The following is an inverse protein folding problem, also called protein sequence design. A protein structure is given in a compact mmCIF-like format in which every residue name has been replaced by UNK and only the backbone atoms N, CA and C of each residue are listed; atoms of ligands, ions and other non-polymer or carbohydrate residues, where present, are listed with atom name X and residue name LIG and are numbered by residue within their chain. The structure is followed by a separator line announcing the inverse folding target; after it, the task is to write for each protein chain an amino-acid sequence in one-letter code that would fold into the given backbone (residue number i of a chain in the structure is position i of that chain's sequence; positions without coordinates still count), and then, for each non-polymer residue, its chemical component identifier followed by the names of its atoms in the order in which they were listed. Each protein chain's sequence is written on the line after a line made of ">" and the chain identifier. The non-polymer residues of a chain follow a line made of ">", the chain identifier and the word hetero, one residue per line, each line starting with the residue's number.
data_IF_863019658839
#
_entry.id   IF_863019658839
#
_cell.length_a   1.000
_cell.length_b   1.000
_cell.length_c   1.000
_cell.angle_alpha   90.00
_cell.angle_beta   90.00
_cell.angle_gamma   90.00
#
_symmetry.space_group_name_H-M   'P 1'
#
loop_
_entity.id
_entity.type
_entity.pdbx_description
1 polymer ?
#
# COMPACT_ATOMS: atom_id res chain seq x y z
N UNK A 1 -6.66 6.98 -8.87
CA UNK A 1 -6.36 6.12 -7.73
C UNK A 1 -5.17 5.62 -8.27
N UNK A 2 -4.58 4.67 -9.44
CA UNK A 2 -3.77 3.87 -9.49
C UNK A 2 -2.56 4.34 -9.75
N UNK A 3 -2.61 5.81 -10.43
CA UNK A 3 -1.32 6.74 -10.26
C UNK A 3 -0.42 6.76 -8.98
N UNK A 4 -1.29 6.99 -7.83
CA UNK A 4 -0.78 6.84 -6.12
C UNK A 4 -0.54 5.59 -5.96
N UNK A 5 -1.01 4.00 -6.74
CA UNK A 5 -0.44 3.16 -6.18
C UNK A 5 1.06 2.43 -6.60
N UNK A 6 1.16 3.60 -8.25
CA UNK A 6 2.23 3.13 -8.20
C UNK A 6 3.20 4.08 -8.40
N UNK A 7 2.90 5.06 -7.82
CA UNK A 7 3.63 6.04 -7.17
C UNK A 7 4.73 5.83 -6.15
N UNK A 8 3.81 4.91 -5.25
CA UNK A 8 4.31 4.65 -4.04
C UNK A 8 5.61 3.45 -4.26
N UNK A 9 5.63 3.10 -4.97
CA UNK A 9 6.60 2.01 -5.51
C UNK A 9 8.23 2.61 -5.96
N UNK A 10 7.72 3.85 -6.76
CA UNK A 10 8.58 4.72 -7.10
C UNK A 10 9.24 5.35 -6.08
N UNK A 11 8.24 6.06 -4.96
CA UNK A 11 9.04 6.45 -3.90
C UNK A 11 9.72 6.17 -3.04
N UNK A 12 9.37 4.31 -2.92
CA UNK A 12 10.23 3.63 -2.28
C UNK A 12 11.34 2.68 -2.40
N UNK A 13 11.50 3.07 -4.07
CA UNK A 13 12.29 2.71 -4.78
C UNK A 13 12.35 0.74 -4.64
N UNK A 14 11.26 0.70 -5.21
CA UNK A 14 10.92 -0.63 -5.17
C UNK A 14 11.56 -1.50 -6.43
N UNK A 15 11.57 -2.35 -6.70
CA UNK A 15 12.91 -2.83 -7.51
C UNK A 15 11.92 -3.68 -8.86
N UNK A 16 9.97 -3.67 -8.56
CA UNK A 16 9.05 -4.41 -8.95
C UNK A 16 8.14 -3.82 -10.36
N UNK A 17 8.18 -4.66 -10.65
CA UNK A 17 6.77 -3.47 -12.41
C UNK A 17 5.39 -4.19 -11.78
N UNK A 18 5.03 -2.19 -11.91
CA UNK A 18 3.86 -2.03 -11.40
C UNK A 18 2.60 -2.87 -12.24
N UNK A 19 2.73 -2.54 -13.53
CA UNK A 19 1.55 -3.55 -14.15
C UNK A 19 1.27 -4.44 -13.71
N UNK A 20 2.19 -5.82 -13.32
CA UNK A 20 1.55 -6.59 -12.73
C UNK A 20 0.62 -6.78 -12.19
N UNK A 21 0.51 -5.81 -10.86
CA UNK A 21 -0.66 -5.69 -9.99
C UNK A 21 -1.91 -5.07 -10.15
N UNK A 22 -1.67 -4.48 -11.59
CA UNK A 22 -3.16 -4.00 -11.91
C UNK A 22 -4.47 -5.01 -11.43
N UNK A 23 -4.63 -5.79 -11.85
CA UNK A 23 -5.66 -6.66 -11.46
C UNK A 23 -5.85 -6.76 -9.96
N UNK A 24 -4.96 -7.21 -9.16
CA UNK A 24 -5.06 -7.36 -8.00
C UNK A 24 -5.37 -5.83 -7.14
N UNK A 25 -4.94 -5.06 -7.66
CA UNK A 25 -5.35 -3.42 -7.26
C UNK A 25 -6.83 -3.34 -7.51
N UNK A 26 -7.61 -3.77 -8.48
CA UNK A 26 -8.19 -3.53 -8.93
C UNK A 26 -9.77 -4.32 -7.96
N UNK A 27 -9.33 -5.66 -7.73
CA UNK A 27 -10.10 -6.52 -6.86
C UNK A 27 -9.79 -6.40 -5.54
N UNK A 28 -8.62 -5.13 -5.20
CA UNK A 28 -8.31 -4.67 -3.65
C UNK A 28 -9.81 -4.16 -3.54
N UNK A 29 -9.61 -3.13 -4.34
CA UNK A 29 -10.86 -1.82 -4.15
C UNK A 29 -12.13 -2.45 -4.49
N UNK A 30 -12.29 -3.06 -5.03
CA UNK A 30 -13.72 -4.23 -5.13
C UNK A 30 -14.24 -5.04 -3.80
N UNK A 31 -12.92 -5.48 -3.44
CA UNK A 31 -13.61 -6.41 -2.08
C UNK A 31 -13.62 -5.94 -1.15
N UNK A 32 -13.09 -4.10 -1.15
CA UNK A 32 -12.61 -3.41 0.35
C UNK A 32 -14.28 -2.32 0.03
N UNK A 33 -14.70 -2.19 -0.93
CA UNK A 33 -15.78 -1.42 -1.13
C UNK A 33 -16.97 -2.53 -0.64
N UNK A 34 -16.69 -3.61 -1.20
CA UNK A 34 -18.05 -4.54 -0.88
C UNK A 34 -17.94 -4.94 0.45
N UNK A 35 -16.67 -4.86 1.12
CA UNK A 35 -16.78 -5.28 2.67
C UNK A 35 -17.58 -3.73 3.51
N UNK A 36 -17.31 -2.50 2.91
CA UNK A 36 -17.58 -1.86 3.56
C UNK A 36 -17.64 -0.80 2.48
N UNK A 37 -19.31 -0.43 2.16
CA UNK A 37 -19.19 0.87 0.97
C UNK A 37 -18.75 1.94 1.13
N UNK A 38 -18.59 2.54 2.19
CA UNK A 38 -17.92 4.02 2.97
C UNK A 38 -16.54 3.84 2.14
N UNK A 39 -15.74 2.73 1.82
CA UNK A 39 -14.48 3.30 1.12
C UNK A 39 -14.54 3.77 -0.70
N UNK A 40 -15.61 3.78 -1.04
CA UNK A 40 -16.15 4.14 -2.49
C UNK A 40 -15.66 5.17 -2.24
N UNK A 41 -16.62 6.26 -0.96
CA UNK A 41 -16.59 7.31 -1.35
C UNK A 41 -14.91 8.06 -0.44
N UNK A 42 -14.45 7.01 -0.04
CA UNK A 42 -13.07 7.65 0.43
C UNK A 42 -12.11 7.90 -1.06
N UNK A 43 -12.07 6.63 -1.85
CA UNK A 43 -11.58 6.65 -3.06
C UNK A 43 -11.88 7.43 -4.20
N UNK A 44 -13.12 7.79 -4.33
CA UNK A 44 -13.77 8.91 -5.02
C UNK A 44 -13.36 10.39 -4.76
N UNK A 45 -13.68 10.70 -3.17
CA UNK A 45 -12.92 11.60 -2.50
C UNK A 45 -11.25 12.16 -2.49
N UNK A 46 -10.83 10.76 -2.57
CA UNK A 46 -9.06 11.06 -2.54
C UNK A 46 -8.96 10.82 -4.07
N UNK A 47 -9.55 10.60 -5.23
CA UNK A 47 -8.73 10.93 -6.43
C UNK A 47 -9.13 12.70 -6.73
N UNK A 48 -10.96 12.77 -6.27
CA UNK A 48 -10.61 14.53 -6.70
C UNK A 48 -9.81 15.22 -5.79
N UNK A 49 -9.40 14.44 -4.71
CA UNK A 49 -8.65 15.64 -4.04
C UNK A 49 -6.75 15.28 -4.79
N UNK A 50 -6.84 14.35 -4.74
CA UNK A 50 -5.04 14.51 -5.60
C UNK A 50 -5.39 15.52 -6.86
N UNK A 51 -6.57 14.82 -7.90
CA UNK A 51 -6.87 16.15 -9.20
C UNK A 51 -6.35 17.11 -9.24
N UNK A 52 -7.33 17.80 -7.27
CA UNK A 52 -6.93 18.91 -7.39
C UNK A 52 -5.63 19.37 -6.77
N UNK A 53 -5.07 18.92 -6.32
CA UNK A 53 -3.75 18.93 -5.38
C UNK A 53 -2.62 19.52 -6.81
N UNK A 54 -3.38 17.99 -7.68
CA UNK A 54 -2.17 18.10 -9.34
C UNK A 54 -2.48 19.28 -10.04
N UNK A 55 -3.54 19.99 -9.84
CA UNK A 55 -3.41 21.10 -10.75
C UNK A 55 -3.34 22.41 -10.25
N UNK A 56 -2.95 22.26 -8.25
CA UNK A 56 -2.63 23.41 -7.73
C UNK A 56 -0.95 23.66 -7.87
N UNK A 57 -0.17 22.56 -7.66
CA UNK A 57 1.01 22.67 -7.52
C UNK A 57 1.78 21.60 -8.30
N UNK A 58 1.31 20.86 -9.49
CA UNK A 58 1.88 19.53 -10.21
C UNK A 58 1.98 18.25 -9.26
N UNK A 59 2.06 17.09 -10.41
CA UNK A 59 2.00 15.53 -10.28
C UNK A 59 2.89 15.68 -9.35
N UNK A 60 4.25 16.18 -9.58
CA UNK A 60 5.42 15.48 -8.37
C UNK A 60 5.04 16.07 -7.23
N UNK A 61 4.78 17.06 -6.95
CA UNK A 61 4.63 17.94 -5.90
C UNK A 61 3.86 17.54 -4.82
N UNK A 62 2.36 17.20 -5.62
CA UNK A 62 1.52 16.50 -5.15
C UNK A 62 1.48 15.60 -4.36
N UNK A 63 2.04 14.63 -5.45
CA UNK A 63 2.55 12.74 -4.94
C UNK A 63 3.40 13.53 -3.59
N UNK A 64 4.51 13.69 -3.75
CA UNK A 64 5.77 13.99 -2.54
C UNK A 64 4.38 14.33 -1.44
N UNK A 65 3.67 15.51 -1.41
CA UNK A 65 2.55 15.90 -0.46
C UNK A 65 1.82 14.68 0.02
N UNK A 66 1.70 14.07 -0.73
CA UNK A 66 0.74 13.00 -0.06
C UNK A 66 1.29 11.68 0.83
N UNK A 67 3.10 11.53 0.52
CA UNK A 67 3.89 10.55 1.01
C UNK A 67 4.72 11.13 2.07
N UNK A 68 4.56 12.37 1.99
CA UNK A 68 5.84 13.01 2.98
C UNK A 68 5.24 13.41 4.33
N UNK A 69 4.41 13.15 4.78
CA UNK A 69 3.74 13.33 6.06
C UNK A 69 4.39 11.70 6.62
N UNK A 70 5.51 11.75 7.89
CA UNK A 70 5.31 10.74 8.85
C UNK A 70 3.96 10.58 9.38
N UNK A 71 3.19 9.90 10.06
CA UNK A 71 2.06 10.01 10.49
C UNK A 71 3.04 10.36 11.94
N UNK A 72 2.11 11.74 12.43
CA UNK A 72 2.80 12.53 13.29
C UNK A 72 1.74 12.05 14.65
N UNK A 73 0.81 11.11 14.48
CA UNK A 73 -0.36 10.76 15.65
C UNK A 73 -0.72 9.40 15.64
N UNK A 74 -0.90 8.91 16.68
CA UNK A 74 -1.63 7.95 17.00
C UNK A 74 -2.71 7.70 15.92
N UNK A 75 -2.88 6.81 15.27
CA UNK A 75 -4.55 6.66 14.56
C UNK A 75 -5.55 6.74 15.30
N UNK A 76 -6.30 7.68 15.86
CA UNK A 76 -7.26 7.58 16.34
C UNK A 76 -7.96 9.00 16.40
N UNK A 77 -9.60 8.68 16.48
CA UNK A 77 -9.79 9.55 16.24
C UNK A 77 -10.69 10.29 14.50
N UNK A 78 -10.97 11.43 14.41
CA UNK A 78 -11.81 11.44 12.76
C UNK A 78 -10.49 12.42 12.68
N UNK A 79 -10.43 12.32 11.07
CA UNK A 79 -9.20 12.68 10.31
C UNK A 79 -9.71 14.66 10.90
N UNK A 80 -8.65 15.20 10.96
CA UNK A 80 -9.05 16.63 11.22
C UNK A 80 -8.66 17.76 9.66
N UNK A 81 -8.18 16.74 8.74
CA UNK A 81 -8.30 17.64 7.32
C UNK A 81 -8.65 16.62 6.20
N UNK A 82 -8.80 16.92 4.86
CA UNK A 82 -8.86 15.82 4.05
C UNK A 82 -7.55 15.38 3.26
N UNK A 83 -6.52 15.87 3.36
CA UNK A 83 -5.17 15.12 3.72
C UNK A 83 -5.02 14.19 4.38
N UNK A 84 -5.59 14.09 5.56
CA UNK A 84 -4.85 13.31 6.44
C UNK A 84 -6.16 12.15 6.18
N UNK A 85 -7.67 12.25 5.76
CA UNK A 85 -8.15 11.30 5.72
C UNK A 85 -8.19 10.55 4.23
N UNK A 86 -7.33 11.16 3.26
CA UNK A 86 -6.98 10.48 2.32
C UNK A 86 -5.56 9.90 2.36
N UNK A 87 -4.79 10.44 3.10
CA UNK A 87 -3.44 9.22 3.98
C UNK A 87 -3.76 8.31 4.16
N UNK A 88 -4.85 8.41 5.58
CA UNK A 88 -5.31 7.45 6.09
C UNK A 88 -6.11 6.17 5.43
N UNK A 89 -7.01 6.56 4.60
CA UNK A 89 -8.23 5.21 4.28
C UNK A 89 -7.68 5.51 2.74
N UNK A 90 -6.50 5.87 2.00
CA UNK A 90 -6.23 5.55 0.55
C UNK A 90 -4.63 5.22 0.51
N UNK A 91 -3.53 6.40 0.67
CA UNK A 91 -2.45 5.93 1.12
C UNK A 91 -1.61 5.13 1.45
N UNK A 92 -2.62 5.02 3.20
CA UNK A 92 -1.85 3.86 3.94
C UNK A 92 -2.12 2.08 3.32
N UNK A 93 -3.28 2.25 3.15
CA UNK A 93 -4.39 1.05 2.31
C UNK A 93 -3.29 0.43 0.89
N UNK A 94 -2.85 1.39 0.29
CA UNK A 94 -2.49 0.83 -0.83
C UNK A 94 -0.46 0.73 -0.81
N UNK A 95 -0.07 1.12 0.60
CA UNK A 95 1.23 0.80 0.77
C UNK A 95 1.16 -0.33 1.80
N UNK A 96 -0.15 -1.09 2.21
CA UNK A 96 -0.30 -1.94 2.83
C UNK A 96 -0.55 -3.25 1.61
N UNK A 97 -1.06 -2.69 0.50
CA UNK A 97 -1.32 -4.08 -0.56
C UNK A 97 0.16 -3.99 -1.07
N UNK A 98 0.99 -2.82 -1.45
CA UNK A 98 2.08 -2.83 -1.80
C UNK A 98 2.96 -4.19 -0.94
N UNK A 99 3.10 -3.96 0.07
CA UNK A 99 3.99 -4.67 1.10
C UNK A 99 3.74 -5.98 0.98
N UNK A 100 1.99 -6.48 1.00
CA UNK A 100 1.43 -7.51 1.35
C UNK A 100 2.07 -8.09 -0.17
N UNK A 101 1.79 -7.92 -1.46
CA UNK A 101 2.47 -8.51 -2.38
C UNK A 101 3.46 -8.68 -2.80
N UNK A 102 4.76 -7.89 -1.60
CA UNK A 102 5.86 -8.57 -1.34
C UNK A 102 7.00 -7.32 -1.67
N UNK A 103 6.61 -5.94 -1.69
CA UNK A 103 7.46 -5.25 -2.39
C UNK A 103 8.53 -4.70 -1.22
N UNK A 104 8.27 -5.44 0.06
CA UNK A 104 9.95 -5.77 0.91
C UNK A 104 10.78 -6.89 0.43
N UNK A 105 10.82 -7.70 -0.65
CA UNK A 105 11.61 -8.41 -1.52
C UNK A 105 12.89 -6.83 -1.85
N UNK A 106 12.54 -5.80 -1.93
CA UNK A 106 13.57 -4.69 -2.73
C UNK A 106 14.75 -4.30 -1.34
N UNK A 107 14.01 -4.78 -0.16
CA UNK A 107 14.89 -4.18 1.32
C UNK A 107 15.43 -5.21 1.71
N UNK A 108 16.30 -6.42 0.97
CA UNK A 108 16.71 -7.63 0.99
C UNK A 108 15.72 -8.55 2.21
N UNK A 109 14.42 -8.01 2.36
CA UNK A 109 13.41 -9.12 2.94
C UNK A 109 12.82 -10.07 1.95
N UNK A 110 13.75 -10.90 2.14
CA UNK A 110 13.17 -12.21 1.15
C UNK A 110 12.48 -12.54 2.72
N UNK A 111 10.96 -13.23 1.95
CA UNK A 111 10.14 -13.81 3.06
C UNK A 111 10.73 -14.33 4.18
N UNK A 112 10.49 -13.80 5.40
CA UNK A 112 10.75 -15.11 6.37
C UNK A 112 9.66 -15.57 6.19
N UNK A 113 10.15 -17.28 6.53
CA UNK A 113 9.63 -18.69 6.30
C UNK A 113 8.40 -18.42 7.44
N UNK A 114 7.70 -17.98 7.35
CA UNK A 114 6.66 -17.75 8.51
C UNK A 114 5.31 -17.69 8.17
N UNK A 115 4.56 -18.02 7.13
CA UNK A 115 3.62 -18.39 6.60
C UNK A 115 3.40 -19.87 6.96
N UNK A 116 4.64 -20.27 6.17
CA UNK A 116 4.50 -21.85 6.77
C UNK A 116 5.74 -22.58 7.42
N UNK A 117 6.03 -22.08 8.86
CA UNK A 117 6.79 -22.61 9.62
C UNK A 117 7.44 -23.78 9.18
N UNK A 118 8.84 -23.43 8.83
CA UNK A 118 9.94 -24.40 8.29
C UNK A 118 10.41 -23.69 6.88
N UNK A 119 11.71 -23.20 7.70
CA UNK A 119 13.21 -23.44 6.52
C UNK A 119 13.65 -24.72 6.19
N UNK A 120 12.91 -24.93 4.77
CA UNK A 120 13.90 -25.98 4.27
C UNK A 120 15.18 -25.21 4.03
N UNK A 121 16.29 -25.50 4.82
CA UNK A 121 17.74 -24.99 4.89
C UNK A 121 18.40 -26.34 4.89
N UNK A 122 19.27 -26.42 3.48
CA UNK A 122 19.86 -27.57 2.72
C UNK A 122 20.70 -28.10 3.82
N UNK A 123 20.48 -29.71 4.44
CA UNK A 123 21.12 -30.03 5.50
C UNK A 123 20.47 -29.56 6.95
N UNK A 124 19.32 -29.10 6.97
CA UNK A 124 18.60 -29.03 8.19
C UNK A 124 17.85 -29.83 8.01
N UNK A 125 17.08 -31.40 8.80
CA UNK A 125 15.85 -31.69 9.00
C UNK A 125 14.57 -31.15 8.89
N UNK A 126 13.35 -31.31 8.09
CA UNK A 126 12.44 -30.74 8.59
C UNK A 126 11.62 -30.63 9.97
N UNK A 127 11.38 -29.81 10.83
CA UNK A 127 11.29 -30.35 12.42
C UNK A 127 9.50 -30.83 12.47
N UNK A 128 8.86 -31.31 11.30
CA UNK A 128 7.40 -32.11 11.95
C UNK A 128 7.60 -33.76 10.87
N UNK A 129 8.73 -34.03 10.46
CA UNK A 129 8.62 -35.44 10.01
C UNK A 129 9.90 -35.74 11.05
N UNK A 130 9.13 -36.37 11.98
CA UNK A 130 9.76 -37.69 12.94
C UNK A 130 9.45 -39.00 11.61
N UNK A 131 10.82 -39.63 11.62
CA UNK A 131 11.03 -40.91 10.62
C UNK A 131 10.19 -42.22 11.31
#
# INVERSE_FOLDING_TARGET
>A
MWTIFVAIGEHWSLEDQPTGYRLRFETFLENRTNLNPVYEGYYVDGAAYFESLTADIGPAAALERLFAQKPRVVQSGIPATRLEAVQRFVVNEFISLRLALGGFKSFGAINYRGYFGGANIDGEPTPYRER
#
